data_IF_175554357045
#
_entry.id   IF_175554357045
#
_cell.length_a   1.000
_cell.length_b   1.000
_cell.length_c   1.000
_cell.angle_alpha   90.00
_cell.angle_beta   90.00
_cell.angle_gamma   90.00
#
_symmetry.space_group_name_H-M   'P 1'
#
loop_
_entity.id
_entity.type
_entity.pdbx_description
1 polymer ?
#
# COMPACT_ATOMS: atom_id res chain seq x y z
N UNK A 1 -12.53 50.06 57.43
CA UNK A 1 -14.03 49.64 56.92
C UNK A 1 -14.54 50.62 55.35
N UNK A 2 -14.10 51.69 54.96
CA UNK A 2 -14.58 52.14 53.79
C UNK A 2 -13.89 52.02 52.62
N UNK A 3 -12.52 51.42 52.28
CA UNK A 3 -12.05 51.34 51.23
C UNK A 3 -12.39 50.14 50.54
N UNK A 4 -13.11 49.34 50.81
CA UNK A 4 -13.74 48.30 50.48
C UNK A 4 -15.05 48.63 49.16
N UNK A 5 -15.52 49.40 49.46
CA UNK A 5 -16.62 50.06 48.65
C UNK A 5 -16.23 50.46 47.35
N UNK A 6 -15.53 51.28 46.82
CA UNK A 6 -15.31 52.02 46.15
C UNK A 6 -14.43 51.47 44.80
N UNK A 7 -13.92 50.44 45.16
CA UNK A 7 -13.04 49.38 44.13
C UNK A 7 -14.54 48.51 43.49
N UNK A 8 -14.91 47.77 44.55
CA UNK A 8 -16.22 47.03 43.98
C UNK A 8 -17.32 47.55 42.86
N UNK A 9 -16.93 49.52 43.43
CA UNK A 9 -17.82 49.67 42.26
C UNK A 9 -17.47 50.06 40.68
N UNK A 10 -16.30 50.28 40.43
CA UNK A 10 -15.30 50.54 39.61
C UNK A 10 -15.18 49.87 38.70
N UNK A 11 -14.59 48.54 39.44
CA UNK A 11 -14.86 47.19 38.67
C UNK A 11 -15.96 46.88 38.31
N UNK A 12 -16.81 47.19 38.36
CA UNK A 12 -18.56 46.68 37.97
C UNK A 12 -18.74 48.08 36.66
N UNK A 13 -17.94 48.70 36.87
CA UNK A 13 -18.72 49.59 35.58
C UNK A 13 -17.90 48.96 34.72
N UNK A 14 -16.52 49.14 35.30
CA UNK A 14 -15.83 48.85 33.75
C UNK A 14 -15.72 47.32 33.26
N UNK A 15 -16.08 46.65 33.91
CA UNK A 15 -16.23 45.50 33.44
C UNK A 15 -18.26 45.35 32.62
N UNK A 16 -19.28 46.31 33.03
CA UNK A 16 -19.98 46.95 32.25
C UNK A 16 -19.47 47.60 30.85
N UNK A 17 -18.98 48.43 30.79
CA UNK A 17 -18.31 49.04 29.88
C UNK A 17 -17.57 48.13 28.76
N UNK A 18 -17.05 47.25 29.20
CA UNK A 18 -16.16 46.24 28.47
C UNK A 18 -16.97 45.12 27.80
N UNK A 19 -18.01 45.03 28.12
CA UNK A 19 -19.45 44.07 27.80
C UNK A 19 -20.21 44.64 26.73
N UNK A 20 -20.51 46.09 27.14
CA UNK A 20 -21.70 46.88 26.20
C UNK A 20 -20.52 47.54 24.85
N UNK A 21 -19.64 47.58 25.21
CA UNK A 21 -18.91 47.81 23.71
C UNK A 21 -17.74 46.92 23.28
N UNK A 22 -17.29 45.72 23.55
CA UNK A 22 -16.53 44.90 22.93
C UNK A 22 -17.16 43.75 22.62
N UNK A 23 -18.74 42.90 22.94
CA UNK A 23 -19.27 42.08 22.66
C UNK A 23 -20.10 42.73 21.49
N UNK A 24 -20.89 43.81 21.37
CA UNK A 24 -21.16 44.18 19.70
C UNK A 24 -20.37 44.61 18.98
N UNK A 25 -18.55 44.57 18.96
CA UNK A 25 -17.97 44.53 18.12
C UNK A 25 -17.28 43.49 17.37
N UNK A 26 -17.62 42.74 18.63
CA UNK A 26 -16.95 41.28 18.24
C UNK A 26 -18.38 40.45 17.41
N UNK A 27 -19.39 40.95 17.88
CA UNK A 27 -20.27 40.62 17.36
C UNK A 27 -20.82 40.58 15.70
N UNK A 28 -20.31 41.89 15.77
CA UNK A 28 -20.23 42.72 14.26
C UNK A 28 -19.16 42.48 13.25
N UNK A 29 -17.94 42.08 13.59
CA UNK A 29 -16.94 41.58 12.87
C UNK A 29 -17.69 40.29 12.77
N UNK A 30 -17.84 39.40 13.48
CA UNK A 30 -18.03 38.25 13.16
C UNK A 30 -19.25 38.24 12.07
N UNK A 31 -20.27 39.19 12.02
CA UNK A 31 -21.05 39.20 11.21
C UNK A 31 -20.64 39.59 9.55
N UNK A 32 -20.32 40.62 9.91
CA UNK A 32 -19.07 41.28 8.88
C UNK A 32 -18.48 39.81 7.99
N UNK A 33 -17.60 39.24 8.71
CA UNK A 33 -16.59 37.68 8.25
C UNK A 33 -17.93 36.81 7.77
N UNK A 34 -19.09 36.30 8.21
CA UNK A 34 -20.05 35.49 7.68
C UNK A 34 -20.64 35.85 6.51
N UNK A 35 -20.76 37.25 6.05
CA UNK A 35 -21.12 38.39 5.28
C UNK A 35 -20.33 37.78 4.25
N UNK A 36 -19.14 37.94 4.40
CA UNK A 36 -17.79 37.88 2.66
C UNK A 36 -18.08 36.25 2.55
N UNK A 37 -18.23 35.44 3.97
CA UNK A 37 -18.16 34.06 3.40
C UNK A 37 -19.46 34.02 2.32
N UNK A 38 -20.35 33.87 2.86
CA UNK A 38 -21.47 33.68 1.97
C UNK A 38 -21.15 34.57 0.23
N UNK A 39 -20.84 35.65 0.47
CA UNK A 39 -20.87 36.85 -0.78
C UNK A 39 -19.52 35.64 -1.83
N UNK A 40 -18.69 35.25 -1.14
CA UNK A 40 -17.78 34.34 -1.95
C UNK A 40 -18.30 33.20 -2.40
N UNK A 41 -18.68 32.30 -1.66
CA UNK A 41 -19.46 30.91 -1.84
C UNK A 41 -20.04 31.19 -2.88
N UNK A 42 -21.03 31.87 -2.74
CA UNK A 42 -21.77 32.16 -3.94
C UNK A 42 -21.28 32.49 -5.22
N UNK A 43 -19.82 33.52 -5.32
CA UNK A 43 -19.55 33.80 -6.27
C UNK A 43 -18.81 32.20 -6.60
N UNK A 44 -18.02 31.60 -5.97
CA UNK A 44 -17.86 30.06 -6.20
C UNK A 44 -18.53 28.77 -7.00
N UNK A 45 -19.74 28.99 -5.79
CA UNK A 45 -20.94 28.44 -7.06
C UNK A 45 -21.14 28.83 -8.69
N UNK A 46 -21.29 30.22 -8.62
CA UNK A 46 -21.66 30.86 -9.75
C UNK A 46 -20.27 30.97 -11.18
N UNK A 47 -18.74 30.62 -10.07
CA UNK A 47 -18.17 29.99 -11.26
C UNK A 47 -17.89 29.04 -11.44
N UNK A 48 -18.17 28.15 -10.62
CA UNK A 48 -18.19 26.12 -10.87
C UNK A 48 -19.61 25.77 -12.16
N UNK A 49 -20.44 26.55 -11.65
CA UNK A 49 -21.50 26.61 -12.98
C UNK A 49 -21.38 27.08 -14.06
N UNK A 50 -21.02 28.19 -14.22
CA UNK A 50 -20.13 29.19 -15.41
C UNK A 50 -19.33 27.67 -16.15
N UNK A 51 -18.10 27.73 -15.54
CA UNK A 51 -17.14 26.79 -15.79
C UNK A 51 -18.33 25.21 -16.84
N UNK A 52 -18.96 24.84 -15.66
CA UNK A 52 -19.29 23.47 -16.27
C UNK A 52 -20.20 23.93 -17.62
N UNK A 53 -20.71 24.68 -17.49
CA UNK A 53 -21.81 24.79 -18.71
C UNK A 53 -20.68 25.58 -20.21
N UNK A 54 -19.86 26.02 -19.66
CA UNK A 54 -18.79 26.39 -20.52
C UNK A 54 -18.41 24.75 -21.62
N UNK A 55 -17.93 23.97 -20.66
CA UNK A 55 -17.84 22.97 -21.09
C UNK A 55 -19.09 21.81 -21.39
N UNK A 56 -20.32 22.18 -21.08
CA UNK A 56 -21.33 21.49 -21.50
C UNK A 56 -21.54 21.80 -23.22
N UNK A 57 -21.22 23.25 -23.24
CA UNK A 57 -20.94 23.78 -24.75
C UNK A 57 -20.00 23.46 -25.79
N UNK A 58 -18.96 22.94 -25.23
CA UNK A 58 -17.82 22.81 -25.72
C UNK A 58 -18.05 21.37 -26.42
N UNK A 59 -18.29 19.89 -25.41
CA UNK A 59 -18.82 18.79 -25.84
C UNK A 59 -20.14 18.42 -25.81
N UNK A 60 -20.36 18.76 -27.14
CA UNK A 60 -21.33 18.64 -27.65
C UNK A 60 -21.88 16.76 -27.70
N UNK A 61 -23.20 16.99 -27.75
CA UNK A 61 -23.57 15.43 -28.49
C UNK A 61 -22.83 14.88 -29.22
N UNK A 62 -22.85 15.80 -30.46
CA UNK A 62 -21.98 15.50 -31.84
C UNK A 62 -20.73 15.35 -31.76
N UNK A 63 -20.16 16.21 -31.03
CA UNK A 63 -18.37 16.21 -30.81
C UNK A 63 -18.55 14.49 -30.43
N UNK A 64 -18.84 14.27 -29.39
CA UNK A 64 -18.72 13.02 -28.88
C UNK A 64 -18.90 12.07 -29.77
N UNK A 65 -20.38 11.83 -30.71
CA UNK A 65 -20.69 11.03 -31.74
C UNK A 65 -19.39 10.71 -32.77
N UNK A 66 -18.55 12.34 -33.26
CA UNK A 66 -17.90 12.12 -34.19
C UNK A 66 -16.53 11.25 -33.98
N UNK A 67 -16.11 11.54 -32.47
CA UNK A 67 -14.90 11.01 -31.22
C UNK A 67 -15.17 9.74 -31.90
N UNK A 68 -16.25 9.32 -31.33
CA UNK A 68 -17.09 7.72 -31.60
C UNK A 68 -16.72 6.78 -32.75
N UNK A 69 -16.73 7.74 -33.94
CA UNK A 69 -16.88 7.14 -34.92
C UNK A 69 -18.68 6.64 -35.43
N UNK A 70 -19.66 7.78 -35.02
CA UNK A 70 -20.95 6.83 -34.48
C UNK A 70 -21.54 8.23 -36.18
N UNK A 71 -22.07 7.84 -36.53
CA UNK A 71 -22.82 8.71 -38.15
C UNK A 71 -24.34 9.06 -37.25
N UNK A 72 -24.21 10.35 -37.91
CA UNK A 72 -25.60 11.08 -37.05
C UNK A 72 -26.40 11.67 -38.68
N UNK A 73 -27.77 11.51 -38.37
CA UNK A 73 -28.67 11.42 -37.54
C UNK A 73 -28.16 9.75 -37.45
N UNK A 74 -28.79 9.53 -35.80
CA UNK A 74 -28.44 7.72 -35.48
C UNK A 74 -30.26 7.36 -36.09
N UNK A 75 -29.61 5.46 -36.76
CA UNK A 75 -30.34 5.05 -37.59
C UNK A 75 -31.72 4.80 -36.58
N UNK A 76 -32.73 4.46 -36.98
CA UNK A 76 -33.87 3.89 -36.51
C UNK A 76 -34.08 2.51 -36.52
N UNK A 77 -33.97 2.42 -35.07
CA UNK A 77 -34.07 0.65 -35.48
C UNK A 77 -35.66 0.32 -36.29
N UNK A 78 -35.19 -0.90 -37.00
CA UNK A 78 -36.54 -1.57 -37.82
C UNK A 78 -37.04 -2.81 -37.46
N UNK A 79 -35.68 -3.29 -36.26
CA UNK A 79 -36.29 -4.78 -35.82
C UNK A 79 -35.55 -5.05 -34.59
N UNK A 80 -36.28 -6.20 -33.91
CA UNK A 80 -35.71 -6.29 -32.27
C UNK A 80 -34.36 -7.09 -32.47
N UNK A 81 -33.75 -7.21 -31.57
CA UNK A 81 -32.36 -8.07 -30.90
C UNK A 81 -32.80 -9.59 -31.60
N UNK A 82 -33.63 -9.82 -31.08
CA UNK A 82 -34.31 -11.18 -31.24
C UNK A 82 -34.46 -11.79 -33.11
N UNK A 83 -35.20 -10.53 -33.58
CA UNK A 83 -35.13 -11.07 -34.67
C UNK A 83 -34.23 -10.81 -35.72
N UNK A 84 -33.06 -10.02 -35.26
CA UNK A 84 -31.86 -9.73 -35.97
C UNK A 84 -31.09 -11.42 -35.55
N UNK A 85 -30.91 -11.57 -34.33
CA UNK A 85 -30.43 -12.81 -34.10
C UNK A 85 -30.76 -14.19 -34.78
N UNK A 86 -31.97 -14.19 -34.71
CA UNK A 86 -32.60 -15.17 -35.60
C UNK A 86 -31.68 -14.76 -37.36
N UNK A 87 -32.18 -14.26 -37.66
CA UNK A 87 -31.91 -13.50 -39.27
C UNK A 87 -30.17 -13.54 -39.52
N UNK A 88 -29.29 -13.54 -38.28
CA UNK A 88 -28.02 -13.77 -38.51
C UNK A 88 -27.89 -15.14 -38.96
N UNK A 89 -28.26 -16.11 -37.37
CA UNK A 89 -28.52 -17.51 -37.67
C UNK A 89 -28.68 -18.40 -38.92
N UNK A 90 -30.10 -17.55 -39.47
CA UNK A 90 -30.55 -17.98 -40.96
C UNK A 90 -29.22 -17.73 -41.56
N UNK A 91 -28.98 -16.66 -42.09
CA UNK A 91 -27.98 -16.15 -42.97
C UNK A 91 -26.82 -17.16 -42.79
N UNK A 92 -26.12 -17.16 -41.67
CA UNK A 92 -24.98 -18.26 -41.34
C UNK A 92 -25.04 -19.66 -41.70
N UNK A 93 -26.21 -19.52 -41.61
CA UNK A 93 -26.31 -21.19 -41.72
C UNK A 93 -26.90 -21.13 -43.22
N UNK A 94 -27.29 -20.68 -44.08
CA UNK A 94 -27.27 -20.38 -45.41
C UNK A 94 -26.21 -20.58 -45.97
N UNK A 95 -25.08 -19.42 -45.91
CA UNK A 95 -23.82 -19.16 -46.28
C UNK A 95 -22.80 -20.64 -46.07
N UNK A 96 -22.88 -21.03 -44.80
CA UNK A 96 -22.17 -22.72 -44.34
C UNK A 96 -23.08 -24.10 -45.33
N UNK A 97 -23.82 -23.94 -45.66
CA UNK A 97 -24.97 -24.69 -46.46
C UNK A 97 -24.09 -24.74 -47.56
N UNK A 98 -24.21 -23.43 -48.22
CA UNK A 98 -23.53 -22.76 -49.40
C UNK A 98 -21.79 -23.42 -49.55
N UNK A 99 -20.80 -23.30 -48.75
CA UNK A 99 -19.71 -23.78 -48.49
C UNK A 99 -19.53 -25.33 -47.92
N UNK A 100 -20.24 -25.68 -47.31
CA UNK A 100 -20.16 -27.31 -46.93
C UNK A 100 -21.41 -27.89 -46.61
N UNK A 101 -21.92 -28.24 -48.15
CA UNK A 101 -23.29 -29.29 -47.81
C UNK A 101 -23.26 -30.04 -47.00
N UNK A 102 -24.58 -29.73 -46.10
CA UNK A 102 -24.99 -31.25 -45.62
C UNK A 102 -24.90 -32.40 -46.12
N UNK A 103 -24.07 -33.67 -45.83
CA UNK A 103 -23.20 -34.81 -45.44
C UNK A 103 -24.99 -35.93 -45.70
N UNK A 104 -25.34 -36.24 -46.59
CA UNK A 104 -26.24 -37.14 -46.42
C UNK A 104 -25.53 -38.99 -45.79
N UNK A 105 -26.23 -38.54 -45.22
CA UNK A 105 -25.87 -39.41 -44.08
C UNK A 105 -25.88 -41.12 -44.41
N UNK A 106 -27.70 -41.26 -45.09
CA UNK A 106 -27.45 -42.48 -45.83
C UNK A 106 -26.41 -42.95 -46.65
N UNK A 107 -26.20 -42.01 -47.33
CA UNK A 107 -24.93 -42.18 -48.54
C UNK A 107 -23.90 -42.85 -47.88
N UNK A 108 -23.22 -41.78 -46.87
CA UNK A 108 -21.91 -42.03 -45.93
C UNK A 108 -22.33 -43.75 -45.29
N UNK A 109 -23.78 -43.79 -45.25
CA UNK A 109 -23.63 -45.00 -44.30
C UNK A 109 -23.75 -46.23 -45.93
N UNK A 110 -24.07 -46.24 -46.67
CA UNK A 110 -23.95 -47.15 -48.05
C UNK A 110 -22.40 -47.28 -48.53
N UNK A 111 -21.98 -46.34 -48.69
CA UNK A 111 -20.19 -46.43 -49.14
C UNK A 111 -19.64 -46.72 -47.61
N UNK A 112 -20.07 -46.58 -46.81
CA UNK A 112 -19.03 -47.34 -45.64
C UNK A 112 -19.43 -48.73 -45.12
N UNK A 113 -21.01 -49.39 -45.79
CA UNK A 113 -21.67 -50.34 -45.96
C UNK A 113 -20.68 -51.25 -47.03
N UNK A 114 -20.40 -50.76 -47.66
CA UNK A 114 -19.87 -51.00 -49.17
C UNK A 114 -18.14 -51.29 -49.09
N UNK A 115 -17.73 -50.54 -48.01
CA UNK A 115 -16.09 -50.45 -48.04
C UNK A 115 -16.04 -51.33 -47.19
N UNK A 116 -16.68 -51.69 -46.05
CA UNK A 116 -16.54 -52.73 -44.77
C UNK A 116 -17.35 -54.42 -45.20
N UNK A 117 -17.58 -54.45 -46.60
CA UNK A 117 -18.40 -55.79 -46.47
C UNK A 117 -18.26 -56.83 -45.93
N UNK A 118 -19.13 -57.97 -45.35
CA UNK A 118 -18.27 -59.28 -45.08
C UNK A 118 -17.94 -59.97 -46.47
N UNK A 119 -16.37 -60.40 -46.95
CA UNK A 119 -16.33 -60.95 -47.55
C UNK A 119 -16.92 -62.38 -47.67
N UNK A 120 -17.18 -63.08 -48.53
CA UNK A 120 -17.83 -64.18 -48.78
C UNK A 120 -16.74 -64.91 -49.59
N UNK A 121 -16.63 -66.46 -49.86
CA UNK A 121 -15.92 -67.71 -50.32
C UNK A 121 -16.26 -67.16 -51.88
N UNK A 122 -15.46 -67.29 -52.63
CA UNK A 122 -15.27 -66.98 -53.95
C UNK A 122 -15.32 -65.58 -54.43
N UNK A 123 -15.14 -64.37 -53.29
CA UNK A 123 -14.33 -62.87 -53.99
C UNK A 123 -13.12 -63.04 -54.15
N UNK A 124 -13.06 -62.09 -54.97
CA UNK A 124 -11.36 -61.50 -54.80
C UNK A 124 -11.05 -60.33 -53.65
N UNK A 125 -10.47 -60.41 -53.23
CA UNK A 125 -9.75 -59.59 -51.96
C UNK A 125 -8.42 -58.94 -52.65
N UNK A 126 -7.98 -57.18 -51.80
CA UNK A 126 -6.63 -57.26 -52.16
C UNK A 126 -6.44 -56.00 -50.86
N UNK A 127 -5.21 -56.84 -50.37
CA UNK A 127 -5.46 -55.94 -48.85
C UNK A 127 -3.95 -55.52 -48.54
N UNK A 128 -3.22 -55.28 -47.32
CA UNK A 128 -1.85 -55.45 -46.95
C UNK A 128 -2.21 -56.39 -45.43
N UNK A 129 -1.37 -56.62 -45.17
CA UNK A 129 -1.50 -57.69 -43.86
C UNK A 129 -0.32 -57.54 -42.78
N UNK A 130 -0.34 -57.63 -41.52
CA UNK A 130 0.26 -56.62 -40.75
C UNK A 130 1.85 -56.74 -40.51
N UNK A 131 2.44 -57.77 -41.73
CA UNK A 131 3.62 -57.74 -41.85
C UNK A 131 3.81 -56.41 -43.53
N UNK A 132 2.92 -56.10 -43.75
CA UNK A 132 3.03 -55.16 -44.66
C UNK A 132 3.31 -55.89 -45.84
N UNK A 133 3.08 -57.16 -46.09
CA UNK A 133 2.42 -57.79 -47.66
C UNK A 133 1.46 -57.90 -48.29
N UNK A 134 1.17 -57.56 -49.55
CA UNK A 134 0.38 -56.98 -50.34
C UNK A 134 -0.14 -58.36 -50.62
N UNK A 135 -1.39 -58.50 -50.28
CA UNK A 135 -2.27 -60.18 -51.20
C UNK A 135 -3.29 -59.64 -51.58
N UNK A 136 -3.45 -60.36 -52.73
CA UNK A 136 -4.42 -60.24 -53.99
C UNK A 136 -4.81 -61.60 -53.95
N UNK A 137 -6.15 -61.94 -54.55
CA UNK A 137 -6.71 -63.23 -54.93
C UNK A 137 -7.81 -63.61 -54.24
N UNK A 138 -8.04 -64.50 -55.27
CA UNK A 138 -9.98 -65.40 -54.92
C UNK A 138 -9.53 -66.39 -53.35
N UNK A 139 -10.46 -65.77 -52.73
CA UNK A 139 -10.82 -66.17 -51.24
C UNK A 139 -11.46 -67.62 -51.08
N UNK A 140 -10.78 -68.77 -51.11
CA UNK A 140 -11.30 -69.72 -50.89
C UNK A 140 -11.98 -70.47 -49.77
N UNK A 141 -10.99 -70.08 -48.33
CA UNK A 141 -11.82 -70.37 -47.24
C UNK A 141 -11.54 -69.21 -46.48
N UNK A 142 -12.54 -69.37 -45.68
CA UNK A 142 -12.68 -67.88 -44.43
C UNK A 142 -13.40 -68.82 -43.05
N UNK A 143 -12.52 -68.11 -41.82
CA UNK A 143 -12.41 -68.31 -40.47
C UNK A 143 -11.96 -67.43 -39.81
N UNK A 144 -12.29 -66.83 -38.54
CA UNK A 144 -11.74 -66.61 -37.44
C UNK A 144 -10.31 -66.22 -37.14
N UNK A 145 -9.78 -67.53 -37.50
CA UNK A 145 -8.52 -68.06 -37.36
C UNK A 145 -7.30 -68.13 -38.54
N UNK A 146 -8.02 -67.72 -39.79
CA UNK A 146 -7.00 -67.94 -40.66
C UNK A 146 -8.16 -67.66 -42.26
N UNK A 147 -7.35 -67.34 -43.07
CA UNK A 147 -7.92 -67.09 -44.74
C UNK A 147 -6.68 -68.04 -45.90
N UNK A 148 -7.63 -68.22 -46.75
CA UNK A 148 -6.93 -68.91 -47.94
C UNK A 148 -7.28 -68.32 -49.16
N UNK A 149 -6.18 -67.61 -49.68
CA UNK A 149 -6.35 -67.22 -50.92
C UNK A 149 -5.20 -67.75 -51.96
N UNK A 150 -6.66 -67.80 -52.71
CA UNK A 150 -5.63 -68.78 -53.93
C UNK A 150 -5.08 -70.03 -53.32
N UNK A 151 -3.28 -70.07 -53.49
CA UNK A 151 -2.27 -71.17 -52.70
C UNK A 151 -1.96 -70.53 -51.19
N UNK A 152 -1.86 -69.47 -50.85
CA UNK A 152 -1.34 -68.67 -49.51
C UNK A 152 -2.76 -68.45 -48.35
N UNK A 153 -2.11 -69.21 -47.31
CA UNK A 153 -2.66 -68.96 -46.06
C UNK A 153 -2.23 -67.58 -45.53
N UNK A 154 -3.04 -66.91 -45.00
CA UNK A 154 -3.15 -65.92 -44.45
C UNK A 154 -3.32 -66.26 -42.36
N UNK A 155 -2.78 -66.35 -41.49
CA UNK A 155 -2.86 -66.60 -40.20
C UNK A 155 -3.51 -65.16 -39.42
N UNK A 156 -4.10 -65.85 -38.06
CA UNK A 156 -4.91 -64.45 -37.39
C UNK A 156 -3.98 -64.03 -37.16
N UNK A 157 -2.65 -63.84 -36.50
CA UNK A 157 -1.33 -63.18 -36.18
C UNK A 157 -1.44 -62.07 -37.03
N UNK A 158 -1.31 -62.02 -38.33
CA UNK A 158 -1.04 -61.30 -39.49
C UNK A 158 -3.09 -60.86 -40.05
N UNK A 159 -3.87 -60.38 -39.40
CA UNK A 159 -4.93 -59.94 -39.57
C UNK A 159 -4.56 -58.27 -38.98
N UNK A 160 -5.40 -57.78 -39.52
CA UNK A 160 -5.37 -56.10 -39.50
C UNK A 160 -6.74 -55.69 -39.21
N UNK A 161 -6.94 -54.55 -38.67
CA UNK A 161 -8.32 -54.09 -37.55
C UNK A 161 -9.46 -54.12 -39.16
N UNK A 162 -8.61 -53.80 -40.52
CA UNK A 162 -9.37 -53.57 -41.72
C UNK A 162 -10.13 -55.66 -41.91
N UNK A 163 -9.04 -55.99 -42.23
CA UNK A 163 -9.05 -57.26 -42.27
C UNK A 163 -10.17 -57.97 -41.63
N UNK A 164 -10.19 -57.70 -40.33
CA UNK A 164 -11.30 -58.25 -39.10
C UNK A 164 -12.64 -57.76 -39.40
N UNK A 165 -12.65 -56.63 -39.89
CA UNK A 165 -13.66 -55.79 -40.25
C UNK A 165 -14.79 -56.17 -40.91
N UNK A 166 -13.79 -57.17 -42.29
CA UNK A 166 -14.11 -58.13 -43.39
C UNK A 166 -14.81 -59.79 -43.20
N UNK A 167 -14.19 -59.90 -42.22
CA UNK A 167 -14.36 -61.32 -41.58
C UNK A 167 -15.50 -61.36 -40.54
N UNK A 168 -15.36 -60.74 -39.49
CA UNK A 168 -16.55 -60.75 -38.19
C UNK A 168 -17.57 -59.68 -38.19
N UNK A 169 -18.61 -60.03 -38.30
CA UNK A 169 -20.31 -59.23 -38.45
C UNK A 169 -20.08 -58.37 -37.14
N UNK A 170 -19.78 -58.36 -35.95
CA UNK A 170 -19.60 -57.72 -35.00
C UNK A 170 -18.78 -56.02 -35.37
N UNK A 171 -17.39 -56.53 -35.91
CA UNK A 171 -16.49 -55.55 -35.98
C UNK A 171 -16.49 -54.70 -37.08
N UNK A 172 -17.45 -55.64 -38.21
CA UNK A 172 -17.89 -54.57 -39.43
C UNK A 172 -18.53 -53.63 -39.04
N UNK A 173 -19.80 -53.96 -38.23
CA UNK A 173 -21.04 -53.12 -37.89
C UNK A 173 -20.26 -51.95 -36.98
N UNK A 174 -19.04 -52.42 -36.26
CA UNK A 174 -18.02 -51.41 -35.68
C UNK A 174 -17.33 -50.33 -36.26
N UNK A 175 -16.60 -50.87 -37.81
CA UNK A 175 -15.99 -50.16 -38.74
C UNK A 175 -16.78 -48.89 -39.46
N UNK A 176 -18.02 -49.87 -39.46
CA UNK A 176 -19.20 -48.85 -40.59
C UNK A 176 -19.88 -47.66 -39.64
N UNK A 177 -20.23 -47.97 -38.67
CA UNK A 177 -20.34 -47.18 -37.27
C UNK A 177 -19.19 -46.28 -37.55
N UNK A 178 -17.63 -46.68 -37.28
CA UNK A 178 -16.87 -45.65 -36.76
C UNK A 178 -16.70 -44.60 -38.33
N UNK A 179 -16.46 -44.97 -39.23
CA UNK A 179 -16.53 -44.40 -40.33
C UNK A 179 -17.95 -43.47 -41.07
N UNK A 180 -19.17 -43.39 -40.46
CA UNK A 180 -19.93 -42.88 -40.60
C UNK A 180 -19.75 -41.82 -39.55
N UNK A 181 -18.98 -42.42 -38.20
CA UNK A 181 -19.23 -40.78 -36.90
C UNK A 181 -18.12 -40.44 -37.20
N UNK A 182 -16.53 -40.45 -38.01
CA UNK A 182 -15.92 -39.92 -38.29
C UNK A 182 -16.19 -38.82 -39.24
N UNK A 183 -16.69 -39.50 -40.25
CA UNK A 183 -17.28 -38.60 -41.37
C UNK A 183 -18.00 -37.60 -41.09
N UNK A 184 -19.25 -37.85 -40.33
CA UNK A 184 -20.33 -36.68 -40.01
C UNK A 184 -19.36 -35.70 -39.10
N UNK A 185 -18.85 -36.15 -37.92
CA UNK A 185 -18.06 -35.71 -37.27
C UNK A 185 -17.37 -34.63 -38.05
N UNK A 186 -15.86 -34.95 -38.97
CA UNK A 186 -15.37 -33.98 -39.32
C UNK A 186 -16.48 -33.55 -40.42
N UNK A 187 -17.29 -33.38 -40.97
CA UNK A 187 -18.08 -32.55 -41.37
C UNK A 187 -18.62 -31.53 -40.88
N UNK A 188 -19.21 -31.60 -39.93
CA UNK A 188 -19.91 -30.93 -38.78
C UNK A 188 -18.75 -29.80 -37.74
N UNK A 189 -17.69 -30.55 -37.73
CA UNK A 189 -16.20 -29.38 -37.32
C UNK A 189 -16.07 -28.68 -38.73
N UNK A 190 -16.02 -28.73 -39.96
CA UNK A 190 -15.63 -27.92 -40.77
C UNK A 190 -16.99 -26.78 -40.88
N UNK A 191 -18.30 -27.27 -40.74
CA UNK A 191 -19.38 -26.36 -41.22
C UNK A 191 -19.48 -25.43 -39.85
N UNK A 192 -18.76 -26.24 -38.33
CA UNK A 192 -18.90 -25.34 -37.35
C UNK A 192 -17.68 -24.03 -37.80
N UNK A 193 -16.05 -24.85 -38.06
CA UNK A 193 -14.97 -23.63 -38.39
C UNK A 193 -15.22 -22.71 -39.69
N UNK A 194 -16.53 -23.18 -40.32
CA UNK A 194 -17.11 -21.77 -41.80
C UNK A 194 -17.82 -20.75 -40.95
N UNK A 195 -18.80 -21.82 -39.93
CA UNK A 195 -19.94 -20.71 -38.98
C UNK A 195 -19.08 -19.74 -38.80
N UNK A 196 -18.15 -20.13 -37.70
CA UNK A 196 -16.84 -19.09 -36.58
C UNK A 196 -16.46 -18.24 -37.09
N UNK A 197 -16.00 -18.55 -38.55
CA UNK A 197 -15.49 -17.25 -39.53
C UNK A 197 -16.06 -16.53 -40.40
N UNK A 198 -17.69 -16.82 -40.73
CA UNK A 198 -18.69 -15.93 -41.02
C UNK A 198 -19.69 -15.23 -40.49
N UNK A 199 -19.77 -15.98 -39.33
CA UNK A 199 -20.77 -15.03 -37.95
C UNK A 199 -20.45 -13.72 -37.46
N UNK A 200 -18.72 -13.09 -37.39
CA UNK A 200 -18.93 -11.88 -37.03
C UNK A 200 -19.27 -10.62 -37.65
N UNK A 201 -18.47 -11.12 -39.30
CA UNK A 201 -19.15 -10.12 -40.35
C UNK A 201 -20.43 -9.83 -40.79
N UNK A 202 -20.95 -11.65 -40.73
CA UNK A 202 -22.68 -11.50 -41.01
C UNK A 202 -23.47 -10.78 -39.50
N UNK A 203 -23.13 -11.05 -38.56
CA UNK A 203 -23.61 -10.28 -37.60
C UNK A 203 -23.34 -8.58 -37.79
N UNK A 204 -22.42 -8.19 -38.01
CA UNK A 204 -21.96 -6.75 -38.17
C UNK A 204 -23.14 -6.05 -39.54
N UNK A 205 -23.19 -7.30 -40.58
CA UNK A 205 -23.81 -6.58 -41.15
C UNK A 205 -25.63 -6.24 -41.19
N UNK A 206 -25.88 -7.54 -40.53
CA UNK A 206 -27.54 -7.34 -40.19
C UNK A 206 -27.52 -6.50 -39.55
N UNK A 207 -26.76 -6.38 -38.22
CA UNK A 207 -27.58 -5.41 -37.10
C UNK A 207 -27.43 -3.70 -37.60
N UNK A 208 -25.82 -3.60 -38.71
CA UNK A 208 -26.05 -2.37 -39.25
C UNK A 208 -27.07 -2.29 -39.85
N UNK A 209 -27.85 -3.43 -40.99
CA UNK A 209 -28.56 -3.09 -41.90
C UNK A 209 -30.18 -2.49 -40.94
N UNK A 210 -30.16 -3.11 -39.75
CA UNK A 210 -30.94 -3.18 -38.56
C UNK A 210 -31.43 -1.95 -38.17
N UNK A 211 -29.95 -0.67 -38.26
CA UNK A 211 -30.15 0.29 -37.61
C UNK A 211 -29.42 0.20 -36.22
N UNK A 212 -28.82 -0.74 -35.87
CA UNK A 212 -27.76 -0.73 -34.57
C UNK A 212 -26.76 -0.30 -34.92
N UNK A 213 -26.00 0.62 -33.88
CA UNK A 213 -24.62 0.71 -33.74
C UNK A 213 -23.69 -0.11 -32.97
N UNK A 214 -22.93 -0.18 -33.28
CA UNK A 214 -21.44 -0.28 -32.64
C UNK A 214 -20.58 0.75 -31.73
N UNK A 215 -20.58 0.97 -30.67
CA UNK A 215 -19.84 1.91 -30.21
C UNK A 215 -18.66 1.36 -29.51
N UNK A 216 -17.69 1.54 -30.24
CA UNK A 216 -16.16 0.87 -30.02
C UNK A 216 -15.81 1.21 -28.62
N UNK A 217 -15.99 2.24 -27.48
CA UNK A 217 -15.50 2.34 -26.42
C UNK A 217 -16.27 1.86 -25.39
N UNK A 218 -17.63 1.56 -25.67
CA UNK A 218 -18.94 1.15 -25.14
C UNK A 218 -19.34 -0.65 -24.98
N UNK A 219 -17.81 -1.46 -24.48
CA UNK A 219 -17.52 -2.87 -24.31
C UNK A 219 -17.98 -3.56 -25.97
N UNK A 220 -17.75 -2.88 -27.20
CA UNK A 220 -18.16 -3.26 -28.15
C UNK A 220 -19.60 -4.06 -28.71
N UNK A 221 -20.37 -3.48 -27.97
CA UNK A 221 -21.82 -3.92 -28.05
C UNK A 221 -22.54 -3.13 -29.03
N UNK A 222 -23.63 -3.78 -29.83
CA UNK A 222 -24.65 -3.36 -30.67
C UNK A 222 -25.62 -2.60 -29.43
N UNK A 223 -26.00 -1.51 -30.39
CA UNK A 223 -27.05 -0.36 -29.35
C UNK A 223 -27.71 -0.31 -30.10
N UNK A 224 -29.30 -0.55 -29.63
CA UNK A 224 -30.35 0.22 -30.46
C UNK A 224 -30.45 1.94 -30.30
N UNK A 225 -31.20 2.60 -31.17
CA UNK A 225 -31.12 3.92 -31.37
C UNK A 225 -31.68 4.94 -29.99
N UNK A 226 -32.06 4.50 -29.04
CA UNK A 226 -32.47 4.51 -27.73
C UNK A 226 -31.61 4.60 -26.69
N UNK A 227 -30.69 3.12 -26.47
CA UNK A 227 -29.42 2.95 -25.75
C UNK A 227 -28.61 3.58 -26.15
N UNK A 228 -28.30 3.74 -27.41
CA UNK A 228 -27.31 4.10 -27.80
C UNK A 228 -27.07 6.24 -27.64
N UNK A 229 -28.48 6.51 -27.72
CA UNK A 229 -28.42 7.85 -26.79
C UNK A 229 -27.95 7.87 -25.71
N UNK A 230 -28.77 7.01 -24.67
CA UNK A 230 -28.03 6.96 -23.35
C UNK A 230 -26.65 7.39 -23.08
N UNK A 231 -26.18 5.31 -24.08
CA UNK A 231 -24.63 5.80 -23.63
C UNK A 231 -23.75 6.77 -24.41
N UNK A 232 -24.03 7.22 -25.57
CA UNK A 232 -23.46 8.50 -25.62
C UNK A 232 -23.26 9.88 -25.04
N UNK A 233 -24.64 9.81 -24.38
CA UNK A 233 -25.16 10.84 -23.31
C UNK A 233 -24.10 10.54 -21.90
N UNK A 234 -24.13 9.51 -21.27
CA UNK A 234 -23.38 8.87 -20.91
C UNK A 234 -21.69 9.17 -20.81
N UNK A 235 -21.07 9.16 -22.29
CA UNK A 235 -19.83 9.12 -22.12
C UNK A 235 -19.25 10.40 -21.84
N UNK A 236 -20.74 11.82 -22.73
CA UNK A 236 -20.01 12.91 -22.57
C UNK A 236 -20.65 13.30 -21.60
N UNK A 237 -21.38 12.66 -20.08
CA UNK A 237 -21.14 13.38 -18.82
C UNK A 237 -19.86 12.73 -18.29
N UNK A 238 -19.46 11.68 -19.07
CA UNK A 238 -17.80 11.49 -17.86
C UNK A 238 -17.05 12.22 -18.59
N UNK A 239 -16.65 12.97 -20.04
CA UNK A 239 -15.85 13.86 -20.86
C UNK A 239 -15.65 14.83 -19.88
N UNK A 240 -17.06 15.67 -19.95
CA UNK A 240 -17.40 16.89 -19.05
C UNK A 240 -16.62 16.92 -17.71
N UNK A 241 -17.44 15.71 -16.90
CA UNK A 241 -16.74 16.12 -15.72
C UNK A 241 -15.31 15.57 -15.30
N UNK A 242 -14.21 14.65 -16.38
CA UNK A 242 -12.63 14.78 -16.79
C UNK A 242 -12.41 15.93 -16.50
N UNK A 243 -12.70 16.75 -18.13
CA UNK A 243 -12.59 18.05 -17.86
C UNK A 243 -12.57 19.05 -17.12
N UNK A 244 -13.82 18.99 -16.46
CA UNK A 244 -13.93 19.68 -15.35
C UNK A 244 -12.86 19.64 -13.84
N UNK A 245 -12.79 18.52 -13.67
CA UNK A 245 -11.73 18.09 -12.48
C UNK A 245 -10.07 18.58 -13.30
N UNK A 246 -9.90 18.49 -14.34
CA UNK A 246 -8.69 18.40 -14.87
C UNK A 246 -8.45 20.09 -15.15
N UNK A 247 -9.11 20.89 -15.42
CA UNK A 247 -9.15 22.46 -15.72
C UNK A 247 -9.89 23.00 -14.62
N UNK A 248 -10.85 22.51 -13.77
CA UNK A 248 -11.54 23.30 -12.65
C UNK A 248 -10.22 24.61 -11.85
N UNK A 249 -8.95 23.73 -11.32
CA UNK A 249 -8.17 24.20 -10.49
C UNK A 249 -7.59 25.84 -11.40
N UNK A 250 -6.76 25.55 -12.58
CA UNK A 250 -6.66 26.69 -13.60
C UNK A 250 -7.44 27.46 -13.61
N UNK A 251 -8.71 27.31 -13.75
CA UNK A 251 -10.22 27.95 -14.10
C UNK A 251 -9.99 29.18 -13.00
N UNK A 252 -10.42 28.46 -12.17
CA UNK A 252 -10.77 28.97 -10.67
C UNK A 252 -9.27 30.25 -9.75
N UNK A 253 -7.91 29.84 -10.28
CA UNK A 253 -7.20 30.19 -9.94
C UNK A 253 -6.92 31.45 -10.58
N UNK A 254 -6.81 31.66 -12.15
CA UNK A 254 -7.11 32.98 -13.18
C UNK A 254 -8.13 33.41 -12.64
N UNK A 255 -9.14 33.12 -11.91
CA UNK A 255 -10.01 34.40 -10.88
C UNK A 255 -9.77 34.53 -9.65
N UNK A 256 -8.78 33.97 -9.23
CA UNK A 256 -8.45 34.36 -7.82
C UNK A 256 -8.73 33.58 -7.01
N UNK A 257 -8.95 32.53 -6.77
CA UNK A 257 -9.32 31.55 -5.58
C UNK A 257 -8.16 30.65 -5.75
N UNK A 258 -7.62 30.29 -4.32
CA UNK A 258 -6.82 29.14 -4.23
C UNK A 258 -7.40 27.86 -3.35
N UNK A 259 -6.97 26.59 -3.16
CA UNK A 259 -7.32 25.77 -2.73
C UNK A 259 -6.81 25.89 -0.84
N UNK A 260 -7.35 26.03 0.39
CA UNK A 260 -6.83 25.65 1.46
C UNK A 260 -7.60 24.65 2.04
N UNK A 261 -6.98 23.69 2.91
CA UNK A 261 -7.58 22.75 3.26
C UNK A 261 -8.97 21.83 3.12
N UNK A 262 -8.57 21.68 1.15
CA UNK A 262 -9.77 21.07 0.87
C UNK A 262 -10.63 21.79 0.54
N UNK A 263 -10.51 23.00 0.74
CA UNK A 263 -11.67 24.39 0.32
C UNK A 263 -11.23 25.21 -0.33
N UNK A 264 -11.69 25.80 -1.67
CA UNK A 264 -11.86 26.44 -2.45
C UNK A 264 -12.22 27.96 -1.62
N UNK A 265 -10.91 28.94 -1.81
CA UNK A 265 -11.36 30.21 -1.28
C UNK A 265 -10.52 31.44 -1.83
N UNK A 266 -11.02 32.56 -2.07
CA UNK A 266 -10.19 33.99 -2.76
C UNK A 266 -8.72 33.92 -1.83
N UNK A 267 -7.92 33.69 -2.96
CA UNK A 267 -6.72 34.07 -2.64
C UNK A 267 -5.76 34.89 -1.30
N UNK A 268 -6.28 35.81 -1.49
CA UNK A 268 -6.21 36.73 -0.25
C UNK A 268 -6.71 36.17 1.09
N UNK A 269 -7.54 35.43 1.14
CA UNK A 269 -8.08 34.99 2.52
C UNK A 269 -6.66 33.50 2.71
N UNK A 270 -6.73 32.92 1.50
CA UNK A 270 -5.25 32.07 1.81
C UNK A 270 -4.52 32.64 2.19
N UNK A 271 -3.84 33.40 1.99
CA UNK A 271 -3.11 33.81 2.38
C UNK A 271 -2.77 34.46 3.80
N UNK A 272 -3.84 34.90 3.69
CA UNK A 272 -4.33 35.48 5.34
C UNK A 272 -4.44 34.29 6.51
N UNK A 273 -5.05 33.43 6.03
CA UNK A 273 -4.74 32.10 7.45
C UNK A 273 -4.01 30.87 7.36
N UNK A 274 -2.87 31.30 5.79
CA UNK A 274 -0.97 30.92 5.96
C UNK A 274 -0.61 31.88 6.47
N UNK A 275 -0.92 33.25 6.81
CA UNK A 275 -0.07 33.89 7.65
C UNK A 275 -0.53 33.87 9.25
N UNK A 276 -1.73 33.60 9.32
CA UNK A 276 -2.60 33.05 10.89
C UNK A 276 -2.12 32.06 11.63
N UNK A 277 -0.95 30.78 10.94
CA UNK A 277 -1.42 29.54 10.95
C UNK A 277 0.08 29.57 11.30
N UNK A 278 1.15 30.60 10.52
CA UNK A 278 2.56 30.47 10.71
C UNK A 278 3.03 31.30 11.78
N UNK A 279 2.09 32.87 12.26
CA UNK A 279 2.10 33.19 13.59
C UNK A 279 1.62 32.63 14.75
N UNK A 280 0.45 30.94 14.91
CA UNK A 280 0.45 30.27 15.57
C UNK A 280 1.50 29.82 15.96
N UNK A 281 2.14 29.13 14.72
CA UNK A 281 3.24 27.76 15.35
C UNK A 281 4.76 28.82 15.71
N UNK A 282 5.17 29.59 14.89
CA UNK A 282 5.98 30.59 15.97
C UNK A 282 5.58 30.81 17.26
N UNK A 283 4.83 30.79 17.31
CA UNK A 283 4.39 31.47 19.18
C UNK A 283 4.52 30.47 19.79
N UNK A 284 3.90 28.92 19.24
CA UNK A 284 3.65 27.72 20.20
C UNK A 284 5.26 27.10 20.65
N UNK A 285 5.95 27.51 19.38
CA UNK A 285 7.51 26.98 18.71
C UNK A 285 8.32 27.86 20.08
N UNK A 286 8.25 29.05 19.80
CA UNK A 286 8.79 30.31 21.44
C UNK A 286 7.90 29.59 22.56
N UNK A 287 6.95 29.14 22.95
CA UNK A 287 6.36 28.65 24.28
C UNK A 287 7.08 27.47 24.60
N UNK A 288 7.19 26.15 23.47
CA UNK A 288 8.18 25.12 23.90
C UNK A 288 9.36 25.59 24.17
N UNK A 289 9.98 26.15 23.35
CA UNK A 289 11.52 26.89 23.54
C UNK A 289 11.78 27.33 25.47
N UNK A 290 10.43 28.29 25.70
CA UNK A 290 10.49 28.85 26.94
C UNK A 290 10.45 28.02 28.15
N UNK A 291 9.43 26.25 27.98
CA UNK A 291 9.60 25.80 28.80
C UNK A 291 10.88 24.62 28.91
N UNK A 292 11.18 24.84 27.87
CA UNK A 292 12.83 23.74 27.89
C UNK A 292 13.98 24.35 28.49
N UNK A 293 13.76 26.07 28.37
CA UNK A 293 15.16 26.57 28.77
C UNK A 293 14.57 26.76 30.52
N UNK A 294 13.11 26.81 31.04
CA UNK A 294 12.98 26.55 32.61
C UNK A 294 13.51 25.19 33.05
N UNK A 295 12.83 24.07 32.58
CA UNK A 295 13.33 22.96 32.81
C UNK A 295 14.70 23.07 32.57
N UNK A 296 15.74 22.77 32.00
CA UNK A 296 17.37 23.38 31.89
C UNK A 296 17.93 23.53 33.16
N UNK A 297 17.15 24.76 33.70
CA UNK A 297 17.46 26.02 34.50
C UNK A 297 17.21 25.11 35.75
N UNK A 298 16.12 24.89 35.73
CA UNK A 298 15.62 23.95 37.33
C UNK A 298 16.51 22.50 36.88
N UNK A 299 16.79 21.68 36.39
CA UNK A 299 18.26 20.98 36.81
C UNK A 299 19.28 21.06 36.79
N UNK A 300 19.67 22.16 36.78
CA UNK A 300 21.11 22.73 37.22
C UNK A 300 21.05 23.42 38.64
N UNK A 301 19.80 24.10 38.72
CA UNK A 301 19.64 24.34 40.33
C UNK A 301 19.67 23.43 41.47
N UNK A 302 18.92 22.22 40.62
CA UNK A 302 19.27 21.03 41.33
C UNK A 302 20.28 20.04 41.39
N UNK A 303 21.12 20.28 40.33
CA UNK A 303 22.85 19.61 40.23
C UNK A 303 23.44 20.67 41.15
N UNK A 304 23.30 21.63 41.15
CA UNK A 304 24.20 22.77 42.16
C UNK A 304 23.74 22.42 43.56
N UNK A 305 22.42 22.45 43.85
CA UNK A 305 22.30 22.16 45.44
C UNK A 305 22.37 21.00 45.75
N UNK A 306 22.19 19.66 45.29
CA UNK A 306 23.24 18.24 45.48
C UNK A 306 24.79 18.30 45.61
N UNK A 307 25.28 19.44 44.50
CA UNK A 307 26.81 19.04 44.32
C UNK A 307 26.98 20.34 46.13
N UNK A 308 26.46 20.96 46.57
CA UNK A 308 26.64 21.89 47.72
C UNK A 308 26.21 20.96 48.72
N UNK A 309 25.30 20.43 49.37
CA UNK A 309 25.05 19.61 49.89
C UNK A 309 25.94 18.45 50.17
N UNK A 310 26.71 17.66 48.82
CA UNK A 310 27.60 16.76 48.87
C UNK A 310 29.13 17.58 49.74
N UNK A 311 29.10 19.09 49.53
CA UNK A 311 30.03 19.58 50.00
C UNK A 311 29.86 19.69 51.34
N UNK A 312 28.89 20.08 52.02
CA UNK A 312 28.77 20.18 52.88
C UNK A 312 28.86 18.95 54.01
N UNK A 313 28.40 18.35 53.38
CA UNK A 313 28.69 16.93 54.21
C UNK A 313 30.03 16.45 54.10
N UNK A 314 31.03 16.03 52.86
CA UNK A 314 32.38 16.25 53.20
C UNK A 314 33.13 16.77 54.14
N UNK A 315 32.75 17.98 54.17
CA UNK A 315 33.31 18.78 55.37
C UNK A 315 33.19 18.68 56.68
N UNK A 316 32.12 17.58 56.84
CA UNK A 316 32.23 16.58 58.14
C UNK A 316 32.44 15.24 58.45
N UNK A 317 32.47 14.72 57.38
CA UNK A 317 33.27 13.28 57.39
C UNK A 317 34.16 13.01 57.32
N UNK A 318 34.95 13.98 56.72
CA UNK A 318 36.18 13.66 56.02
C UNK A 318 37.27 14.52 57.27
N UNK A 319 36.96 15.07 58.56
CA UNK A 319 37.66 15.16 59.23
C UNK A 319 37.46 14.24 60.43
N UNK A 320 36.41 13.67 60.60
CA UNK A 320 35.79 12.65 61.62
C UNK A 320 36.62 11.33 61.09
N UNK A 321 37.19 11.15 59.61
CA UNK A 321 37.91 9.87 59.05
C UNK A 321 39.13 10.09 59.38
N UNK A 322 39.61 11.23 59.35
CA UNK A 322 41.13 11.53 59.50
C UNK A 322 41.25 11.61 60.91
N UNK A 323 40.53 11.97 61.90
CA UNK A 323 40.72 12.13 63.55
C UNK A 323 40.90 10.67 63.92
N UNK A 324 39.68 9.56 63.56
CA UNK A 324 39.49 8.01 63.78
C UNK A 324 41.03 7.85 63.37
N UNK A 325 41.30 7.56 61.99
CA UNK A 325 42.79 6.85 61.84
C UNK A 325 43.90 7.78 62.69
N UNK A 326 44.16 9.11 62.65
CA UNK A 326 45.35 9.18 63.63
C UNK A 326 44.84 9.13 65.08
N UNK A 327 43.80 8.77 65.60
CA UNK A 327 43.41 8.26 67.03
C UNK A 327 43.76 6.69 67.07
N UNK A 328 43.73 6.32 66.20
CA UNK A 328 43.99 4.60 65.89
C UNK A 328 45.27 4.32 65.91
N UNK A 329 46.18 5.63 65.18
CA UNK A 329 47.64 5.01 64.97
C UNK A 329 48.56 5.36 66.29
N UNK A 330 47.65 6.47 67.64
CA UNK A 330 48.52 6.23 68.65
C UNK A 330 48.27 5.45 69.33
N UNK A 331 47.20 4.73 69.44
CA UNK A 331 47.16 3.73 70.33
C UNK A 331 47.82 2.04 70.17
N UNK A 332 49.00 2.64 68.61
CA UNK A 332 49.28 1.76 67.74
C UNK A 332 49.16 1.00 66.84
N UNK A 333 47.56 0.80 66.80
CA UNK A 333 46.98 0.05 65.07
C UNK A 333 47.50 0.74 64.38
N UNK A 334 47.68 0.08 62.97
CA UNK A 334 47.74 0.09 61.91
C UNK A 334 46.54 1.63 61.28
N UNK A 335 45.16 1.42 61.67
CA UNK A 335 44.19 2.38 60.93
C UNK A 335 43.41 1.48 59.82
N UNK A 336 43.59 0.12 59.69
CA UNK A 336 43.48 -0.20 58.61
C UNK A 336 41.92 -0.06 57.74
N UNK A 337 40.93 0.01 58.66
CA UNK A 337 39.70 0.52 58.21
C UNK A 337 39.48 1.79 57.77
N UNK A 338 40.25 2.43 57.96
CA UNK A 338 39.79 3.90 57.36
C UNK A 338 40.72 3.89 55.71
N UNK A 339 41.61 2.66 55.43
CA UNK A 339 42.06 2.38 54.39
C UNK A 339 40.90 2.19 52.87
N UNK A 340 41.49 2.71 51.87
CA UNK A 340 40.65 2.62 50.76
C UNK A 340 41.51 0.87 50.22
N UNK A 341 40.60 0.09 49.53
CA UNK A 341 40.91 -1.15 49.35
C UNK A 341 42.33 -1.28 48.25
N UNK A 342 42.80 -2.19 49.09
CA UNK A 342 44.46 -2.20 48.02
C UNK A 342 45.39 -1.11 48.47
N UNK A 343 45.53 -0.11 48.98
CA UNK A 343 46.11 0.59 49.40
C UNK A 343 47.04 0.30 50.66
N UNK A 344 48.43 0.56 50.74
CA UNK A 344 49.27 0.53 52.04
C UNK A 344 49.17 1.06 52.56
N UNK A 345 48.99 0.82 53.90
CA UNK A 345 48.83 1.35 55.37
C UNK A 345 50.13 2.42 55.95
N UNK A 346 50.22 3.51 55.40
CA UNK A 346 51.77 3.93 55.80
C UNK A 346 51.58 4.37 58.03
N UNK A 347 52.02 4.35 58.30
CA UNK A 347 52.91 4.22 59.83
C UNK A 347 52.87 5.57 60.04
N UNK A 348 52.80 6.67 60.35
CA UNK A 348 52.76 8.18 61.19
C UNK A 348 53.56 7.84 62.19
N UNK A 349 54.74 7.93 62.43
CA UNK A 349 55.90 8.20 63.83
C UNK A 349 54.94 8.21 65.08
N UNK A 350 54.62 7.44 65.63
CA UNK A 350 54.40 8.10 67.14
C UNK A 350 53.32 9.74 67.00
N UNK A 351 52.68 9.50 66.36
CA UNK A 351 51.92 11.14 66.52
C UNK A 351 51.04 11.17 67.67
N UNK A 352 50.99 12.52 68.63
CA UNK A 352 50.91 12.88 69.50
C UNK A 352 49.63 14.16 69.57
N UNK A 353 49.59 15.16 68.30
CA UNK A 353 48.92 16.37 68.19
C UNK A 353 48.64 16.14 66.67
N UNK A 354 47.56 16.72 65.97
CA UNK A 354 47.61 17.29 64.99
C UNK A 354 46.46 18.34 65.08
N UNK A 355 46.48 18.81 63.20
CA UNK A 355 45.61 19.75 63.01
C UNK A 355 45.11 19.73 62.05
N UNK A 356 44.01 20.02 61.27
CA UNK A 356 43.45 19.54 59.68
C UNK A 356 44.14 21.40 59.62
N UNK A 357 44.49 21.38 58.43
CA UNK A 357 45.15 23.35 57.78
C UNK A 357 44.57 23.51 56.71
N UNK A 358 44.10 22.43 55.50
CA UNK A 358 43.32 23.06 54.69
C UNK A 358 42.74 21.68 54.55
N UNK A 359 41.42 21.47 53.37
CA UNK A 359 40.43 20.55 53.04
C UNK A 359 40.46 21.00 51.54
N UNK A 360 40.53 20.00 50.61
CA UNK A 360 40.12 20.36 49.11
C UNK A 360 38.94 19.09 48.97
N UNK A 361 38.01 18.96 48.35
CA UNK A 361 37.35 18.43 48.07
C UNK A 361 36.32 18.35 46.99
N UNK A 362 37.05 17.25 45.83
CA UNK A 362 36.83 17.22 44.33
C UNK A 362 35.68 16.34 44.06
N UNK A 363 34.34 16.50 44.31
CA UNK A 363 33.16 15.51 44.52
C UNK A 363 33.65 13.87 45.14
N UNK A 364 34.10 12.78 44.41
CA UNK A 364 34.30 11.40 45.27
C UNK A 364 36.18 11.55 45.40
N UNK A 365 36.69 12.63 45.61
CA UNK A 365 38.21 12.49 46.21
C UNK A 365 38.45 14.20 46.97
N UNK A 366 39.17 13.92 47.65
CA UNK A 366 39.14 14.79 49.07
C UNK A 366 41.01 14.97 48.90
N UNK A 367 41.41 15.90 49.17
CA UNK A 367 42.99 16.03 49.59
C UNK A 367 42.97 16.82 50.81
N UNK A 368 43.27 15.90 52.13
CA UNK A 368 42.96 17.16 53.20
C UNK A 368 44.68 17.50 54.05
N UNK A 369 45.15 18.88 53.99
CA UNK A 369 46.76 18.85 54.68
C UNK A 369 46.43 18.81 56.14
N UNK A 370 47.24 18.24 56.53
CA UNK A 370 47.08 17.68 58.13
C UNK A 370 48.58 18.24 58.61
N UNK A 371 48.97 18.87 59.72
CA UNK A 371 50.05 19.12 60.42
C UNK A 371 50.09 18.03 61.30
N UNK A 372 51.03 17.41 61.90
CA UNK A 372 51.49 16.06 62.75
C UNK A 372 52.32 16.78 63.57
N UNK A 373 52.30 16.64 64.48
CA UNK A 373 53.49 16.55 65.87
C UNK A 373 53.67 15.48 66.28
N UNK A 374 54.87 14.55 66.25
CA UNK A 374 55.59 13.21 66.15
C UNK A 374 56.91 13.35 67.31
N UNK A 375 56.67 12.04 67.77
CA UNK A 375 58.39 11.57 68.12
C UNK A 375 59.03 11.35 67.59
N UNK A 376 60.41 11.34 67.63
CA UNK A 376 61.10 10.54 67.21
C UNK A 376 62.02 9.41 68.41
N UNK A 377 62.34 8.35 67.76
CA UNK A 377 62.76 7.53 68.05
C UNK A 377 64.18 7.63 69.73
N UNK A 378 64.78 8.96 69.68
CA UNK A 378 65.13 9.85 70.69
C UNK A 378 64.06 10.65 71.46
N UNK A 379 62.94 11.22 71.22
CA UNK A 379 62.10 11.77 72.03
C UNK A 379 61.76 13.03 71.57
N UNK A 380 62.61 13.60 70.55
CA UNK A 380 62.11 15.21 70.03
C UNK A 380 61.43 14.92 69.15
N UNK A 381 60.37 16.18 69.08
CA UNK A 381 59.29 16.47 68.49
C UNK A 381 59.14 16.81 67.57
N UNK A 382 58.83 16.39 66.26
CA UNK A 382 58.94 16.95 64.95
C UNK A 382 57.48 17.36 64.82
N UNK A 383 57.06 18.22 63.59
CA UNK A 383 56.33 18.95 63.50
C UNK A 383 56.05 19.01 61.90
N UNK A 384 55.58 17.92 61.29
CA UNK A 384 55.29 17.94 59.47
C UNK A 384 53.98 18.27 59.50
N UNK A 385 53.99 18.95 57.90
CA UNK A 385 52.76 18.69 57.02
C UNK A 385 52.57 16.98 56.53
N UNK A 386 51.59 16.78 56.52
CA UNK A 386 51.09 15.95 55.82
C UNK A 386 49.86 15.40 55.18
N UNK A 387 49.68 15.11 53.68
CA UNK A 387 48.83 15.39 52.54
C UNK A 387 48.17 13.94 52.46
N UNK A 388 46.86 13.77 53.09
CA UNK A 388 46.07 12.77 53.28
C UNK A 388 44.58 12.72 51.70
N UNK A 389 45.16 11.99 50.52
CA UNK A 389 44.09 11.85 49.98
C UNK A 389 43.05 10.66 50.39
N UNK A 390 42.08 11.17 50.41
CA UNK A 390 40.76 10.56 49.95
C UNK A 390 39.58 9.91 49.33
N UNK A 391 39.31 9.01 49.05
CA UNK A 391 38.07 8.57 48.30
C UNK A 391 36.87 7.91 49.03
N UNK A 392 35.73 8.58 48.06
CA UNK A 392 34.58 8.13 48.73
C UNK A 392 34.17 6.77 48.04
N UNK A 393 34.23 5.61 48.96
CA UNK A 393 33.46 4.26 48.66
C UNK A 393 32.32 4.11 49.30
N UNK A 394 31.80 4.69 49.54
CA UNK A 394 30.32 4.81 50.59
C UNK A 394 30.67 5.45 51.91
N UNK A 395 32.05 4.82 52.17
CA UNK A 395 32.56 6.06 53.34
C UNK A 395 33.89 6.96 53.24
N UNK A 396 34.05 8.00 53.41
CA UNK A 396 35.82 8.24 53.31
C UNK A 396 36.81 7.49 53.53
N UNK A 397 37.34 6.91 52.74
CA UNK A 397 38.61 6.21 53.13
C UNK A 397 40.23 6.86 52.87
N UNK A 398 41.39 6.62 53.18
CA UNK A 398 41.67 7.37 53.06
C UNK A 398 43.22 6.34 51.85
N UNK A 399 43.49 6.53 50.99
CA UNK A 399 43.89 6.49 49.65
C UNK A 399 45.83 6.06 50.40
N UNK A 400 45.99 7.52 50.46
CA UNK A 400 47.12 7.79 50.10
C UNK A 400 48.04 8.94 51.20
N UNK A 401 49.12 8.50 51.88
CA UNK A 401 49.03 9.44 52.93
C UNK A 401 50.46 9.81 51.93
N UNK A 402 50.78 11.50 52.02
CA UNK A 402 52.07 11.72 51.75
C UNK A 402 52.81 12.95 52.89
N UNK A 403 54.12 13.54 52.96
CA UNK A 403 54.84 14.07 53.83
C UNK A 403 54.61 15.11 52.87
N UNK A 404 54.21 16.71 52.85
CA UNK A 404 53.89 17.69 52.15
C UNK A 404 55.54 18.43 52.75
N UNK A 405 56.55 18.62 51.65
CA UNK A 405 57.31 19.15 51.79
C UNK A 405 57.25 20.59 52.41
#
# INVERSE_FOLDING_TARGET
MIYSAVITNKAATFHAAVTRVCIPMLVFAASIFGQEEKEWRKNLETLCSTYRTMLEQAITFENVCIKMGVDLPLPQQTRSHDEVKVEVEQRVEKKVNEAVPVIDVKKVRMEAEEENRLWNRGDTVDFVDARGRRIQGTLIFISPGKLQIGTRYVSRVDFTPEIFAHIDPELSRHAIKKMVQRQTSSNAAERNRVAEQLYPQILADVYRESGFILIANAANQWYSKAESQTVIEQLRLNMINQKYDEGLADYLGAKGFARFENQWMPAEMVARKLREQEIAERKRAEEQARQQAREIAERKAREEKINQEAKAAARVEIPACINGLLKEQVKGNDGYEYWAAGSSPVKLVAPTQWEIVDLLCFGTYAVVTVRVESSTKGGMPIRLLWSFNLKYEGTWKVWMISETN
#
